data_IF_904030616370
#
_entry.id   IF_904030616370
#
_cell.length_a   1.000
_cell.length_b   1.000
_cell.length_c   1.000
_cell.angle_alpha   90.00
_cell.angle_beta   90.00
_cell.angle_gamma   90.00
#
_symmetry.space_group_name_H-M   'P 1'
#
loop_
_entity.id
_entity.type
_entity.pdbx_description
1 polymer ?
#
# COMPACT_ATOMS: atom_id res chain seq x y z
N UNK A 1 -16.20 2.07 8.89
CA UNK A 1 -14.83 2.53 8.06
C UNK A 1 -14.31 3.96 8.35
N UNK A 2 -13.38 4.10 9.08
CA UNK A 2 -13.01 5.28 9.47
C UNK A 2 -11.44 5.61 8.45
N UNK A 3 -11.15 7.14 8.77
CA UNK A 3 -9.80 6.55 7.53
C UNK A 3 -8.55 6.30 8.20
N UNK A 4 -8.16 6.51 9.28
CA UNK A 4 -7.27 5.71 10.01
C UNK A 4 -7.38 4.36 10.10
N UNK A 5 -8.53 3.43 9.89
CA UNK A 5 -8.66 2.36 9.78
C UNK A 5 -8.07 1.62 8.23
N UNK A 6 -8.73 2.90 6.87
CA UNK A 6 -8.22 2.57 5.51
C UNK A 6 -6.97 2.42 5.81
N UNK A 7 -6.29 3.90 6.10
CA UNK A 7 -4.68 3.94 5.91
C UNK A 7 -4.28 2.73 6.86
N UNK A 8 -4.43 2.07 7.73
CA UNK A 8 -3.81 1.32 8.62
C UNK A 8 -3.82 -0.06 7.47
N UNK A 9 -5.03 -0.95 6.96
CA UNK A 9 -5.59 -2.05 6.04
C UNK A 9 -4.19 -1.72 4.73
N UNK A 10 -4.29 -0.46 4.05
CA UNK A 10 -3.75 0.10 2.98
C UNK A 10 -2.13 -0.39 3.38
N UNK A 11 -2.08 0.34 4.16
CA UNK A 11 -0.45 0.48 4.72
C UNK A 11 -0.19 -1.09 5.25
N UNK A 12 -0.30 -1.86 5.57
CA UNK A 12 -0.09 -3.21 6.26
C UNK A 12 0.14 -4.43 4.83
N UNK A 13 -1.42 -4.35 3.82
CA UNK A 13 -1.43 -4.87 2.60
C UNK A 13 0.20 -4.87 1.13
N UNK A 14 0.61 -3.32 1.69
CA UNK A 14 1.51 -3.15 0.63
C UNK A 14 3.14 -2.86 1.44
N UNK A 15 3.04 -3.09 2.90
CA UNK A 15 4.10 -2.90 3.28
C UNK A 15 4.67 -3.90 4.53
N UNK A 16 3.64 -4.44 4.96
CA UNK A 16 3.69 -5.14 6.14
C UNK A 16 3.71 -4.35 7.55
N UNK A 17 4.64 -4.88 8.56
CA UNK A 17 4.32 -4.36 10.06
C UNK A 17 5.13 -2.72 9.81
N UNK A 18 6.14 -2.26 8.73
CA UNK A 18 7.05 -1.48 9.15
C UNK A 18 6.11 -0.23 7.74
N UNK A 19 5.07 -0.41 7.70
CA UNK A 19 4.33 0.31 6.29
C UNK A 19 4.22 1.79 6.61
N UNK A 20 4.19 2.78 7.68
CA UNK A 20 4.52 3.83 7.90
C UNK A 20 5.04 4.77 7.34
N UNK A 21 6.84 4.42 6.97
CA UNK A 21 7.47 5.39 6.46
C UNK A 21 7.41 4.83 5.44
N UNK A 22 7.47 3.82 4.48
CA UNK A 22 7.36 2.87 3.46
C UNK A 22 5.82 3.96 2.60
N UNK A 23 5.20 4.01 3.06
CA UNK A 23 3.77 4.73 2.75
C UNK A 23 3.82 6.50 2.53
N UNK A 24 4.44 6.33 3.50
CA UNK A 24 5.23 8.54 3.66
C UNK A 24 5.66 8.32 2.09
N UNK A 25 6.21 7.62 2.33
CA UNK A 25 7.81 7.90 0.95
C UNK A 25 7.14 8.08 -0.49
N UNK A 26 5.94 6.75 -0.55
CA UNK A 26 5.37 6.46 -1.72
C UNK A 26 3.98 7.81 -2.41
N UNK A 27 3.38 8.27 -1.43
CA UNK A 27 2.47 8.95 -1.24
C UNK A 27 2.72 10.48 -1.18
N UNK A 28 4.25 10.59 -0.56
CA UNK A 28 5.14 12.31 -1.14
C UNK A 28 4.72 12.87 0.58
N UNK A 29 4.59 12.21 1.79
CA UNK A 29 4.15 12.99 2.65
C UNK A 29 5.62 12.74 3.75
N UNK A 30 5.49 13.38 4.91
CA UNK A 30 6.16 13.44 6.26
C UNK A 30 5.68 12.09 6.95
N UNK A 31 6.36 11.09 7.27
CA UNK A 31 6.61 9.97 8.10
C UNK A 31 5.24 10.27 9.21
N UNK A 32 5.72 11.81 9.48
CA UNK A 32 4.84 12.13 11.44
C UNK A 32 3.54 12.21 10.65
N UNK A 33 3.01 12.65 9.41
CA UNK A 33 1.51 13.26 8.95
C UNK A 33 0.90 11.50 9.00
N UNK A 34 1.64 10.67 8.33
CA UNK A 34 1.12 9.34 8.32
C UNK A 34 0.84 9.04 9.70
N UNK A 35 2.01 8.42 10.49
CA UNK A 35 1.96 8.57 12.12
C UNK A 35 -0.01 9.24 12.25
N UNK A 36 -0.25 10.53 12.63
CA UNK A 36 -1.43 10.84 12.89
C UNK A 36 -2.32 10.57 12.26
N UNK A 37 -2.44 10.45 10.57
CA UNK A 37 -3.60 9.87 10.26
C UNK A 37 -3.75 8.21 10.50
N UNK A 38 -2.90 7.73 11.00
CA UNK A 38 -2.89 6.21 11.43
C UNK A 38 -3.56 6.45 12.95
N UNK A 39 -3.33 7.40 13.59
CA UNK A 39 -3.66 7.34 14.86
C UNK A 39 -5.32 7.77 15.12
N UNK A 40 -5.71 8.53 13.62
CA UNK A 40 -7.08 8.85 13.96
C UNK A 40 -6.96 10.89 14.45
N UNK A 41 -5.89 11.11 14.73
CA UNK A 41 -5.34 12.64 15.08
C UNK A 41 -5.95 13.33 13.58
N UNK A 42 -6.00 13.29 12.75
CA UNK A 42 -6.29 14.11 11.87
C UNK A 42 -6.96 12.89 10.69
N UNK A 43 -7.55 13.93 10.13
CA UNK A 43 -8.67 12.93 8.63
C UNK A 43 -7.66 12.78 7.83
N UNK A 44 -8.15 12.23 7.13
CA UNK A 44 -7.25 11.83 5.73
C UNK A 44 -7.97 13.01 4.38
N UNK A 45 -6.65 13.38 3.77
CA UNK A 45 -7.52 14.68 2.85
C UNK A 45 -8.01 13.58 1.89
N UNK A 46 -9.31 14.21 0.86
CA UNK A 46 -9.97 13.59 0.19
C UNK A 46 -9.23 13.19 -1.20
N UNK A 47 -8.04 14.13 -1.80
CA UNK A 47 -6.98 12.93 -2.32
C UNK A 47 -6.21 11.71 -2.35
N UNK A 48 -5.93 11.62 -1.32
CA UNK A 48 -5.40 10.76 -0.68
C UNK A 48 -6.30 9.41 -0.95
N UNK A 49 -7.09 8.81 -0.49
CA UNK A 49 -7.98 8.01 -1.31
C UNK A 49 -7.80 6.85 -2.36
N UNK A 50 -8.08 8.05 -3.56
CA UNK A 50 -8.04 7.71 -4.97
C UNK A 50 -6.09 7.44 -5.30
N UNK A 51 -5.47 8.38 -4.81
CA UNK A 51 -3.79 7.79 -4.42
C UNK A 51 -3.50 6.41 -4.10
N UNK A 52 -3.84 5.83 -2.59
CA UNK A 52 -3.79 5.28 -2.37
C UNK A 52 -4.41 3.27 -3.00
N UNK A 53 -5.89 3.99 -4.45
CA UNK A 53 -5.94 3.06 -4.83
C UNK A 53 -4.95 2.61 -5.66
N UNK A 54 -4.70 3.61 -6.19
CA UNK A 54 -3.84 3.47 -7.54
C UNK A 54 -2.40 2.55 -7.50
N UNK A 55 -2.19 2.70 -6.38
CA UNK A 55 -0.54 1.96 -5.23
C UNK A 55 -1.29 0.91 -4.92
N UNK A 56 -2.46 0.70 -4.70
CA UNK A 56 -2.31 -0.67 -4.88
C UNK A 56 -2.92 -1.93 -5.60
N UNK A 57 -3.14 -0.65 -7.08
CA UNK A 57 -3.71 -1.26 -8.60
C UNK A 57 -2.39 -1.88 -9.14
N UNK A 58 -1.17 -0.72 -8.60
CA UNK A 58 0.11 -0.95 -9.41
C UNK A 58 0.62 -2.22 -9.11
N UNK A 59 0.66 -2.14 -7.77
CA UNK A 59 1.43 -3.60 -6.69
C UNK A 59 0.55 -5.23 -7.23
N UNK A 60 -0.72 -4.55 -7.29
CA UNK A 60 -1.50 -6.36 -7.54
C UNK A 60 -0.66 -6.61 -9.33
N UNK A 61 -0.73 -5.39 -10.02
CA UNK A 61 -0.19 -5.87 -11.21
C UNK A 61 1.05 -6.72 -11.40
N UNK A 62 1.48 -5.76 -10.28
CA UNK A 62 3.63 -5.89 -10.03
C UNK A 62 3.47 -7.98 -9.60
N UNK A 63 2.14 -8.02 -8.40
CA UNK A 63 2.59 -9.41 -7.70
C UNK A 63 1.97 -10.22 -9.04
N UNK A 64 0.92 -10.23 -9.83
CA UNK A 64 0.09 -10.90 -10.95
C UNK A 64 1.23 -10.76 -12.00
N UNK A 65 2.47 -10.04 -12.36
CA UNK A 65 3.24 -10.03 -12.85
C UNK A 65 4.36 -11.30 -12.96
N UNK A 66 4.64 -11.29 -11.60
CA UNK A 66 5.55 -11.87 -10.99
C UNK A 66 4.99 -13.60 -10.47
N UNK A 67 4.05 -13.61 -10.29
CA UNK A 67 3.35 -14.83 -9.92
C UNK A 67 3.65 -15.45 -11.76
N UNK A 68 2.86 -14.80 -12.61
CA UNK A 68 3.34 -16.05 -13.68
C UNK A 68 4.73 -15.94 -14.54
N UNK A 69 5.86 -15.32 -13.73
CA UNK A 69 6.91 -15.91 -14.25
C UNK A 69 7.72 -16.77 -13.33
N UNK A 70 7.19 -16.83 -12.35
CA UNK A 70 6.95 -18.16 -11.45
C UNK A 70 6.54 -19.35 -11.89
N UNK A 71 5.08 -19.46 -12.01
CA UNK A 71 4.34 -20.53 -12.93
C UNK A 71 4.99 -20.81 -14.05
N UNK A 72 5.35 -19.84 -15.27
CA UNK A 72 6.03 -20.08 -16.50
C UNK A 72 7.42 -20.85 -16.29
N UNK A 73 8.13 -20.36 -15.23
CA UNK A 73 9.39 -21.09 -15.06
C UNK A 73 9.17 -22.44 -14.50
N UNK A 74 8.13 -22.84 -13.83
CA UNK A 74 8.21 -24.06 -12.89
C UNK A 74 7.74 -25.74 -14.00
N UNK A 75 6.57 -24.92 -14.86
CA UNK A 75 6.04 -25.08 -15.89
C UNK A 75 7.41 -25.74 -17.32
N UNK A 76 8.68 -25.16 -17.00
CA UNK A 76 9.34 -25.60 -17.72
C UNK A 76 10.35 -26.68 -17.74
N UNK A 77 10.08 -26.74 -16.10
CA UNK A 77 11.11 -27.90 -15.96
C UNK A 77 10.42 -29.34 -16.18
N UNK A 78 9.38 -29.32 -16.48
CA UNK A 78 8.33 -30.55 -16.80
C UNK A 78 8.48 -31.27 -17.58
#
# INVERSE_FOLDING_TARGET
>A
MEGHELIRAVGESLYGDHWQRALARDVGVSDRLVRFWAAGDRDLPDTLPPRLLTLLQDRGHTLCNTTRLVEQFMNRDD
#
